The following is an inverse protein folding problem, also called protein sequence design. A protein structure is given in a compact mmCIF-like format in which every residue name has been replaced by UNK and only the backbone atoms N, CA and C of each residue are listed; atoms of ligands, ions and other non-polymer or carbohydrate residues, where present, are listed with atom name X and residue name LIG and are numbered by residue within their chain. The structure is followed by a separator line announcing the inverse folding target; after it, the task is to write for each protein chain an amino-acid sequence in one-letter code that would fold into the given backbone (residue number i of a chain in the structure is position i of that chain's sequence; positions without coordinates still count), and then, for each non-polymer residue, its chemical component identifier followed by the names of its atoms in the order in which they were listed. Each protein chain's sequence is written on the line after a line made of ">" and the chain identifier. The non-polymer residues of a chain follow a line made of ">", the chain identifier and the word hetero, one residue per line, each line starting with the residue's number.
data_IF_161021332081
#
_entry.id   IF_161021332081
#
_cell.length_a   1.000
_cell.length_b   1.000
_cell.length_c   1.000
_cell.angle_alpha   90.00
_cell.angle_beta   90.00
_cell.angle_gamma   90.00
#
_symmetry.space_group_name_H-M   'P 1'
#
loop_
_entity.id
_entity.type
_entity.pdbx_description
1 polymer ?
#
# COMPACT_ATOMS: atom_id res chain seq x y z
N UNK A 1 -6.76 -25.69 13.53
CA UNK A 1 -5.52 -24.59 14.68
C UNK A 1 -4.92 -24.16 14.39
N UNK A 2 -3.46 -24.65 14.14
CA UNK A 2 -1.83 -25.06 14.10
C UNK A 2 -1.98 -24.30 12.71
N UNK A 3 -2.60 -25.49 11.72
CA UNK A 3 -2.56 -24.92 10.57
C UNK A 3 -2.94 -23.75 10.06
N UNK A 4 -4.36 -23.44 10.47
CA UNK A 4 -4.76 -22.36 10.34
C UNK A 4 -4.30 -20.77 10.79
N UNK A 5 -3.26 -21.17 11.82
CA UNK A 5 -2.82 -20.15 12.26
C UNK A 5 -1.84 -19.78 11.38
N UNK A 6 -0.91 -20.70 10.59
CA UNK A 6 -0.10 -20.76 9.98
C UNK A 6 -0.04 -20.27 8.30
N UNK A 7 -1.51 -20.85 8.01
CA UNK A 7 -2.08 -20.06 6.60
C UNK A 7 -1.98 -18.30 6.71
N UNK A 8 -2.83 -17.98 8.13
CA UNK A 8 -3.29 -16.53 8.27
C UNK A 8 -2.06 -15.79 8.20
N UNK A 9 -0.97 -16.20 9.04
CA UNK A 9 0.31 -16.14 9.07
C UNK A 9 0.95 -15.69 7.82
N UNK A 10 1.00 -16.67 6.82
CA UNK A 10 1.46 -16.21 5.69
C UNK A 10 0.62 -15.60 4.41
N UNK A 11 -0.98 -15.71 5.02
CA UNK A 11 -1.87 -14.45 3.83
C UNK A 11 -1.45 -13.13 4.51
N UNK A 12 -1.22 -12.44 5.66
CA UNK A 12 -0.48 -12.09 6.48
C UNK A 12 0.69 -10.90 5.82
N UNK A 13 1.76 -11.76 5.40
CA UNK A 13 2.75 -11.68 5.44
C UNK A 13 2.72 -11.42 3.48
N UNK A 14 2.25 -12.26 2.63
CA UNK A 14 2.06 -11.99 1.11
C UNK A 14 1.08 -10.47 0.93
N UNK A 15 -0.02 -10.71 1.81
CA UNK A 15 -0.67 -8.44 1.75
C UNK A 15 0.37 -7.59 2.17
N UNK A 16 1.10 -7.87 3.15
CA UNK A 16 2.45 -6.91 3.02
C UNK A 16 3.03 -6.43 2.10
N UNK A 17 4.12 -7.53 1.48
CA UNK A 17 4.20 -7.54 0.32
C UNK A 17 3.46 -6.80 -0.89
N UNK A 18 2.29 -6.99 -1.28
CA UNK A 18 1.54 -6.76 -2.19
C UNK A 18 1.14 -4.84 -1.61
N UNK A 19 1.19 -4.76 -0.84
CA UNK A 19 1.50 -3.48 -0.44
C UNK A 19 2.01 -2.05 -0.37
N UNK A 20 3.46 -3.10 -0.22
CA UNK A 20 4.90 -2.08 -1.08
C UNK A 20 5.28 -2.20 -1.87
N UNK A 21 4.50 -3.12 -3.13
CA UNK A 21 5.11 -3.59 -4.24
C UNK A 21 3.65 -2.29 -4.89
N UNK A 22 2.53 -2.52 -4.47
CA UNK A 22 1.30 -1.42 -4.77
C UNK A 22 2.30 0.12 -4.52
N UNK A 23 2.32 0.50 -3.35
CA UNK A 23 2.93 1.91 -3.50
C UNK A 23 4.16 2.08 -4.39
N UNK A 24 5.31 1.63 -4.72
CA UNK A 24 6.33 1.38 -5.52
C UNK A 24 5.71 1.83 -6.99
N UNK A 25 4.56 1.15 -7.53
CA UNK A 25 3.83 1.38 -8.84
C UNK A 25 3.64 2.64 -7.94
N UNK A 26 2.82 2.60 -7.49
CA UNK A 26 1.87 4.44 -7.28
C UNK A 26 3.06 5.29 -7.34
N UNK A 27 4.20 5.62 -6.94
CA UNK A 27 5.06 6.08 -7.18
C UNK A 27 5.85 5.94 -8.43
N UNK A 28 5.97 5.33 -9.31
CA UNK A 28 6.18 5.15 -10.56
C UNK A 28 5.03 5.83 -11.04
N UNK A 29 3.76 5.98 -11.13
CA UNK A 29 2.92 5.92 -11.80
C UNK A 29 2.64 7.72 -11.99
N UNK A 30 3.09 8.40 -10.37
CA UNK A 30 2.76 9.78 -9.79
C UNK A 30 4.55 10.37 -10.60
N UNK A 31 5.14 9.75 -11.02
CA UNK A 31 6.52 9.86 -11.73
C UNK A 31 6.52 10.32 -13.21
N UNK A 32 5.61 9.60 -13.71
CA UNK A 32 4.73 9.64 -15.07
C UNK A 32 3.78 10.55 -15.31
N UNK A 33 3.36 11.64 -14.25
CA UNK A 33 2.07 12.31 -14.36
C UNK A 33 0.87 11.52 -14.23
N UNK A 34 0.87 10.52 -14.08
CA UNK A 34 -0.54 9.91 -13.97
C UNK A 34 -1.11 9.78 -12.25
N UNK A 35 -2.04 11.18 -12.28
CA UNK A 35 -1.97 11.36 -10.73
C UNK A 35 -3.20 10.22 -10.10
N UNK A 36 -4.55 10.29 -10.95
CA UNK A 36 -5.08 9.53 -10.99
C UNK A 36 -4.85 8.28 -10.81
N UNK A 37 -3.89 7.42 -11.34
CA UNK A 37 -3.80 5.73 -10.97
C UNK A 37 -2.58 5.81 -9.83
N UNK A 38 -1.75 6.94 -9.79
CA UNK A 38 -1.03 7.02 -8.46
C UNK A 38 -1.80 6.94 -7.00
N UNK A 39 -2.84 7.72 -7.34
CA UNK A 39 -3.74 8.00 -5.97
C UNK A 39 -4.30 6.76 -5.69
N UNK A 40 -4.75 5.68 -6.70
CA UNK A 40 -5.60 4.75 -6.51
C UNK A 40 -4.35 3.16 -6.10
N UNK A 41 -3.30 3.29 -6.42
CA UNK A 41 -2.43 2.33 -6.24
C UNK A 41 -1.90 2.73 -4.89
N UNK A 42 -2.27 3.55 -4.24
CA UNK A 42 -1.85 4.17 -3.12
C UNK A 42 -2.42 4.31 -2.26
N UNK A 43 -4.01 4.13 -2.44
CA UNK A 43 -4.76 3.85 -1.55
C UNK A 43 -5.24 2.36 -1.44
N UNK A 44 -4.84 1.50 -2.41
CA UNK A 44 -4.70 0.34 -1.93
C UNK A 44 -3.66 -0.47 -1.64
N UNK A 45 -2.20 0.08 -2.05
CA UNK A 45 -1.30 -0.22 -0.77
C UNK A 45 -1.78 -0.01 0.66
N UNK A 46 -2.18 1.23 0.91
CA UNK A 46 -2.72 1.82 2.27
C UNK A 46 -3.42 0.84 2.95
N UNK A 47 -4.72 0.38 2.26
CA UNK A 47 -5.32 -0.37 2.88
C UNK A 47 -4.81 -2.00 3.10
N UNK A 48 -4.09 -2.70 2.37
CA UNK A 48 -3.13 -3.63 2.25
C UNK A 48 -2.31 -3.83 3.44
N UNK A 49 -1.63 -2.57 3.86
CA UNK A 49 -0.55 -2.44 4.80
C UNK A 49 -1.21 -2.02 5.95
N UNK A 50 -2.65 -1.50 6.15
CA UNK A 50 -3.34 -1.12 7.39
C UNK A 50 -3.85 -2.93 8.05
N UNK A 51 -4.32 -3.38 6.92
CA UNK A 51 -5.06 -4.59 7.45
C UNK A 51 -4.05 -5.57 8.06
N UNK A 52 -2.53 -5.54 8.17
CA UNK A 52 -1.10 -5.91 8.67
C UNK A 52 -0.66 -5.36 10.04
N UNK A 53 -0.71 -4.10 9.88
CA UNK A 53 -0.63 -2.98 10.80
C UNK A 53 0.89 -2.91 10.52
N UNK A 54 1.16 -2.68 9.11
CA UNK A 54 2.67 -1.87 8.82
C UNK A 54 3.26 -0.74 9.21
N UNK A 55 4.34 -0.90 9.32
CA UNK A 55 4.71 1.13 9.75
C UNK A 55 4.89 1.74 8.71
N UNK A 56 4.86 1.33 7.07
CA UNK A 56 5.34 2.27 6.36
C UNK A 56 3.84 3.18 5.77
N UNK A 57 2.28 2.69 6.76
CA UNK A 57 1.03 3.10 6.08
C UNK A 57 1.15 4.39 6.44
N UNK A 58 1.64 5.01 7.59
CA UNK A 58 1.74 6.65 7.58
C UNK A 58 2.81 7.62 7.23
N UNK A 59 3.51 7.12 6.16
CA UNK A 59 4.14 7.85 5.43
C UNK A 59 3.58 7.50 3.67
N UNK A 60 2.52 6.54 3.60
CA UNK A 60 1.84 6.42 2.55
C UNK A 60 0.39 7.24 2.42
N UNK A 61 -0.02 7.88 4.10
CA UNK A 61 -0.56 8.88 4.25
C UNK A 61 -0.80 9.59 3.96
N UNK A 62 0.88 10.18 4.23
CA UNK A 62 1.32 11.76 3.95
C UNK A 62 1.60 12.00 2.73
N UNK A 63 2.28 10.46 1.85
CA UNK A 63 2.20 11.10 0.38
C UNK A 63 1.70 11.50 -0.37
N UNK A 64 0.21 10.31 0.27
CA UNK A 64 -1.30 10.86 -0.74
C UNK A 64 -1.89 11.89 -0.64
N UNK A 65 -1.52 12.61 0.82
CA UNK A 65 -2.18 14.33 1.13
C UNK A 65 -1.44 15.07 0.19
N UNK A 66 0.12 14.55 0.21
CA UNK A 66 0.82 15.68 -0.85
C UNK A 66 0.27 15.56 -1.88
N UNK A 67 -0.24 14.63 -3.16
CA UNK A 67 0.06 14.56 -4.26
C UNK A 67 -1.84 14.76 -4.18
N UNK A 68 -2.71 15.12 -3.30
CA UNK A 68 -3.89 16.10 -3.90
C UNK A 68 -3.59 17.19 -3.68
N UNK A 69 -2.89 18.06 -2.97
CA UNK A 69 -2.55 19.16 -3.15
C UNK A 69 -2.04 19.87 -4.46
N UNK A 70 -1.43 19.17 -5.02
CA UNK A 70 -0.48 19.13 -6.33
C UNK A 70 -1.48 18.94 -7.86
N UNK A 71 -2.72 18.30 -7.33
CA UNK A 71 -3.61 18.43 -8.56
C UNK A 71 -4.28 19.25 -9.11
#
# INVERSE_FOLDING_TARGET
>A
AFLQSAEAARQAQLDGLVGLALYGLARAEALRGHAAEAQRLGRESLAALEAVGHRQESEIVQWLGGLIEAA
#
